data_IF_962971129620
#
_entry.id   IF_962971129620
#
_cell.length_a   1.000
_cell.length_b   1.000
_cell.length_c   1.000
_cell.angle_alpha   90.00
_cell.angle_beta   90.00
_cell.angle_gamma   90.00
#
_symmetry.space_group_name_H-M   'P 1'
#
loop_
_entity.id
_entity.type
_entity.pdbx_description
1 polymer ?
#
# COMPACT_ATOMS: atom_id res chain seq x y z
N UNK A 1 -20.15 -49.22 -91.25
CA UNK A 1 -20.30 -47.95 -90.86
C UNK A 1 -21.22 -48.31 -89.48
N UNK A 2 -19.93 -49.04 -88.56
CA UNK A 2 -20.29 -49.04 -87.10
C UNK A 2 -19.39 -49.05 -86.61
N UNK A 3 -18.79 -48.31 -86.46
CA UNK A 3 -17.32 -47.51 -85.52
C UNK A 3 -17.32 -45.98 -85.00
N UNK A 4 -18.44 -45.20 -85.14
CA UNK A 4 -18.50 -43.92 -84.93
C UNK A 4 -19.56 -43.60 -83.97
N UNK A 5 -20.68 -44.37 -83.89
CA UNK A 5 -21.90 -44.14 -83.12
C UNK A 5 -21.79 -44.86 -81.40
N UNK A 6 -21.04 -45.48 -80.99
CA UNK A 6 -19.99 -45.69 -79.55
C UNK A 6 -19.68 -44.90 -79.37
N UNK A 7 -18.60 -44.43 -79.78
CA UNK A 7 -17.70 -42.85 -79.25
C UNK A 7 -18.76 -41.41 -78.60
N UNK A 8 -20.05 -41.57 -79.49
CA UNK A 8 -21.00 -40.43 -78.61
C UNK A 8 -21.42 -40.86 -77.05
N UNK A 9 -21.31 -42.15 -76.57
CA UNK A 9 -21.52 -42.17 -75.83
C UNK A 9 -20.38 -42.62 -74.12
N UNK A 10 -19.65 -41.67 -74.78
CA UNK A 10 -18.15 -41.97 -74.09
C UNK A 10 -17.93 -40.36 -73.45
N UNK A 11 -18.64 -39.79 -73.44
CA UNK A 11 -18.83 -38.28 -72.80
C UNK A 11 -19.96 -37.61 -72.32
N UNK A 12 -20.46 -38.90 -71.22
CA UNK A 12 -21.26 -38.49 -70.50
C UNK A 12 -20.50 -38.40 -69.14
N UNK A 13 -20.04 -36.44 -68.60
CA UNK A 13 -19.65 -35.95 -68.25
C UNK A 13 -20.07 -36.58 -66.33
N UNK A 14 -18.83 -37.68 -66.37
CA UNK A 14 -18.91 -37.39 -64.39
C UNK A 14 -17.88 -36.32 -64.16
N UNK A 15 -18.52 -35.18 -63.81
CA UNK A 15 -18.35 -34.34 -62.94
C UNK A 15 -17.97 -34.88 -61.49
N UNK A 16 -16.90 -35.37 -61.13
CA UNK A 16 -16.40 -35.48 -60.20
C UNK A 16 -15.58 -34.47 -59.64
N UNK A 17 -16.53 -33.46 -59.32
CA UNK A 17 -16.24 -32.28 -58.42
C UNK A 17 -14.84 -32.28 -57.31
N UNK A 18 -13.97 -31.87 -57.34
CA UNK A 18 -13.25 -32.24 -56.75
C UNK A 18 -13.55 -30.97 -55.50
N UNK A 19 -14.22 -31.44 -54.80
CA UNK A 19 -14.12 -30.25 -53.51
C UNK A 19 -13.20 -29.50 -52.94
N UNK A 20 -12.52 -28.12 -52.74
CA UNK A 20 -11.39 -28.57 -52.60
C UNK A 20 -11.55 -28.88 -50.65
N UNK A 21 -11.00 -29.90 -50.49
CA UNK A 21 -10.35 -29.96 -48.99
C UNK A 21 -10.01 -29.30 -48.39
N UNK A 22 -10.91 -28.07 -47.71
CA UNK A 22 -10.84 -27.16 -46.58
C UNK A 22 -9.81 -27.40 -45.61
N UNK A 23 -8.49 -27.31 -45.35
CA UNK A 23 -7.37 -28.08 -44.51
C UNK A 23 -8.49 -26.92 -43.54
N UNK A 24 -8.65 -27.27 -42.71
CA UNK A 24 -9.32 -26.82 -41.70
C UNK A 24 -7.85 -26.67 -40.08
N UNK A 25 -7.40 -25.68 -40.55
CA UNK A 25 -6.30 -24.85 -39.96
C UNK A 25 -6.28 -25.15 -38.65
N UNK A 26 -5.57 -26.11 -37.87
CA UNK A 26 -5.58 -26.76 -36.46
C UNK A 26 -5.04 -25.30 -36.04
N UNK A 27 -5.66 -23.98 -35.39
CA UNK A 27 -5.41 -23.01 -34.33
C UNK A 27 -5.54 -24.09 -32.76
N UNK A 28 -6.40 -24.69 -32.72
CA UNK A 28 -6.37 -25.71 -31.17
C UNK A 28 -5.52 -25.96 -30.72
N UNK A 29 -4.30 -26.88 -31.37
CA UNK A 29 -2.45 -27.29 -30.82
C UNK A 29 -2.11 -25.78 -30.21
N UNK A 30 -2.34 -24.55 -31.10
CA UNK A 30 -1.57 -23.20 -30.85
C UNK A 30 -2.00 -22.52 -29.39
N UNK A 31 -3.29 -22.77 -29.81
CA UNK A 31 -4.19 -22.23 -28.49
C UNK A 31 -3.50 -22.42 -26.87
N UNK A 32 -3.49 -24.38 -27.30
CA UNK A 32 -3.28 -24.97 -26.27
C UNK A 32 -1.27 -24.96 -25.93
N UNK A 33 -0.83 -24.58 -26.86
CA UNK A 33 0.38 -24.38 -26.53
C UNK A 33 1.03 -22.84 -25.85
N UNK A 34 0.07 -21.87 -26.43
CA UNK A 34 0.20 -20.99 -26.03
C UNK A 34 -0.62 -20.70 -24.60
N UNK A 35 -1.43 -21.36 -23.99
CA UNK A 35 -2.03 -21.55 -22.80
C UNK A 35 -0.65 -22.09 -21.81
N UNK A 36 -0.54 -23.23 -22.31
CA UNK A 36 0.59 -24.34 -21.40
C UNK A 36 1.56 -23.00 -21.43
N UNK A 37 2.24 -22.46 -22.39
CA UNK A 37 3.81 -21.92 -21.80
C UNK A 37 3.02 -20.36 -21.13
N UNK A 38 2.12 -19.75 -21.16
CA UNK A 38 2.17 -18.74 -20.27
C UNK A 38 2.06 -18.98 -18.72
N UNK A 39 0.82 -20.29 -18.56
CA UNK A 39 1.31 -21.27 -16.99
C UNK A 39 2.13 -21.40 -16.52
N UNK A 40 3.19 -21.87 -17.51
CA UNK A 40 4.34 -22.35 -16.95
C UNK A 40 5.27 -21.01 -16.47
N UNK A 41 5.44 -19.93 -17.33
CA UNK A 41 5.58 -18.42 -17.25
C UNK A 41 5.23 -18.01 -15.99
N UNK A 42 4.11 -18.09 -15.81
CA UNK A 42 3.46 -17.02 -14.43
C UNK A 42 3.52 -18.13 -13.80
N UNK A 43 3.80 -19.51 -13.74
CA UNK A 43 4.32 -20.19 -12.46
C UNK A 43 5.77 -20.14 -11.95
N UNK A 44 6.36 -19.93 -12.85
CA UNK A 44 7.58 -19.77 -12.77
C UNK A 44 7.91 -18.32 -12.04
N UNK A 45 7.25 -17.27 -12.65
CA UNK A 45 7.26 -15.86 -12.15
C UNK A 45 6.69 -15.61 -10.76
N UNK A 46 5.73 -16.64 -10.25
CA UNK A 46 5.00 -16.56 -9.19
C UNK A 46 6.16 -17.44 -8.10
N UNK A 47 6.77 -17.94 -8.32
CA UNK A 47 8.10 -18.80 -7.76
C UNK A 47 9.04 -17.75 -7.37
N UNK A 48 9.57 -16.81 -8.38
CA UNK A 48 10.78 -16.57 -8.77
C UNK A 48 10.40 -14.72 -7.74
N UNK A 49 9.39 -14.42 -7.74
CA UNK A 49 8.34 -13.10 -7.34
C UNK A 49 8.04 -13.60 -5.27
N UNK A 50 8.02 -14.84 -4.92
CA UNK A 50 7.92 -15.44 -4.13
C UNK A 50 9.18 -15.14 -3.05
N UNK A 51 10.60 -15.91 -4.21
CA UNK A 51 12.16 -15.87 -3.43
C UNK A 51 12.59 -14.42 -3.79
N UNK A 52 12.16 -13.65 -4.72
CA UNK A 52 12.44 -12.29 -4.51
C UNK A 52 12.09 -10.96 -3.98
N UNK A 53 10.56 -11.53 -4.22
CA UNK A 53 9.81 -10.13 -3.93
C UNK A 53 9.27 -10.38 -2.12
N UNK A 54 9.83 -11.20 -1.63
CA UNK A 54 9.87 -11.07 0.05
C UNK A 54 11.63 -10.16 0.37
N UNK A 55 11.45 -9.24 0.70
CA UNK A 55 12.40 -8.27 1.34
C UNK A 55 11.18 -8.56 2.35
N UNK A 56 11.01 -9.38 3.40
CA UNK A 56 10.08 -9.76 4.35
C UNK A 56 10.41 -9.11 5.70
N UNK A 57 10.00 -7.97 5.24
CA UNK A 57 9.63 -6.90 6.74
C UNK A 57 8.88 -8.31 8.28
N UNK A 58 9.65 -8.87 7.98
CA UNK A 58 9.29 -10.09 8.88
C UNK A 58 9.69 -10.11 10.45
N UNK A 59 10.19 -9.24 10.79
CA UNK A 59 10.99 -8.52 12.00
C UNK A 59 10.82 -7.07 12.35
N UNK A 60 10.47 -5.87 11.91
CA UNK A 60 10.16 -4.93 12.26
C UNK A 60 8.89 -5.10 13.11
N UNK A 61 9.34 -4.42 14.23
CA UNK A 61 8.15 -4.14 15.63
C UNK A 61 9.17 -2.75 16.24
N UNK A 62 8.23 -2.09 17.21
CA UNK A 62 9.01 -1.18 18.10
C UNK A 62 9.86 -1.23 18.91
N UNK A 63 9.75 -2.87 18.98
CA UNK A 63 11.22 -3.41 19.88
C UNK A 63 12.55 -3.60 18.92
N UNK A 64 12.58 -3.76 17.72
CA UNK A 64 13.32 -4.24 16.67
C UNK A 64 13.60 -3.11 15.78
N UNK A 65 12.91 -1.87 15.86
CA UNK A 65 13.10 -1.07 14.87
C UNK A 65 12.40 -1.33 13.38
N UNK A 66 12.78 0.00 12.54
CA UNK A 66 12.18 -0.27 10.86
C UNK A 66 13.37 0.21 10.37
N UNK A 67 13.36 -0.29 9.08
CA UNK A 67 14.15 0.14 8.16
C UNK A 67 14.93 1.62 7.61
N UNK A 68 12.88 2.53 7.78
CA UNK A 68 13.34 3.84 8.17
C UNK A 68 13.85 4.73 9.49
N UNK A 69 14.20 3.97 10.39
CA UNK A 69 14.53 4.31 11.77
C UNK A 69 16.00 4.95 11.62
N UNK A 70 15.93 6.08 12.06
CA UNK A 70 17.60 6.74 12.25
C UNK A 70 18.14 6.12 13.25
N UNK A 71 19.49 5.47 12.41
CA UNK A 71 20.32 4.35 13.17
C UNK A 71 20.76 4.84 14.21
N UNK A 72 21.67 6.30 14.20
CA UNK A 72 22.03 6.76 15.14
C UNK A 72 21.00 7.23 15.89
N UNK A 73 19.98 7.53 16.25
CA UNK A 73 19.26 7.61 16.81
C UNK A 73 18.72 6.27 18.46
N UNK A 74 18.90 5.26 17.81
CA UNK A 74 18.41 3.95 18.18
C UNK A 74 19.11 3.55 19.48
N UNK A 75 19.92 4.05 20.03
CA UNK A 75 20.45 3.98 21.33
C UNK A 75 19.61 4.86 22.33
N UNK A 76 19.04 6.05 21.68
CA UNK A 76 18.67 6.82 22.54
C UNK A 76 17.45 7.24 22.68
N UNK A 77 16.56 5.78 21.92
CA UNK A 77 15.25 5.72 22.09
C UNK A 77 14.74 4.51 22.93
N UNK A 78 13.57 4.45 23.92
CA UNK A 78 13.45 3.59 24.74
C UNK A 78 11.92 3.40 24.61
N UNK A 79 11.62 2.04 24.74
CA UNK A 79 9.95 1.83 24.64
C UNK A 79 9.20 2.06 25.91
N UNK A 80 8.51 2.58 25.75
CA UNK A 80 7.54 2.79 26.95
C UNK A 80 5.95 2.28 26.80
N UNK A 81 5.72 1.46 27.64
CA UNK A 81 4.39 1.11 27.78
C UNK A 81 3.41 1.53 29.02
N UNK A 82 2.66 2.94 28.11
CA UNK A 82 1.75 3.36 29.08
C UNK A 82 0.47 2.63 28.76
N UNK A 83 -0.51 2.54 29.86
CA UNK A 83 -1.90 2.29 30.10
C UNK A 83 -2.60 3.18 29.95
N UNK A 84 -3.37 3.59 28.87
CA UNK A 84 -4.29 5.13 29.24
C UNK A 84 -5.67 4.48 29.67
N UNK A 85 -6.19 5.14 30.62
CA UNK A 85 -7.35 4.81 31.52
C UNK A 85 -8.20 5.92 30.97
N UNK A 86 -7.95 7.35 30.30
CA UNK A 86 -8.90 8.18 29.71
C UNK A 86 -9.18 7.36 28.60
N UNK A 87 -10.96 8.59 28.26
CA UNK A 87 -11.61 7.91 27.10
C UNK A 87 -12.64 8.88 26.68
N UNK A 88 -13.52 8.53 25.74
CA UNK A 88 -14.37 9.59 24.75
C UNK A 88 -15.64 9.48 26.16
N UNK A 89 -15.21 8.51 26.85
CA UNK A 89 -16.80 8.39 27.74
C UNK A 89 -16.71 9.79 28.32
N UNK A 90 -17.95 10.02 28.75
CA UNK A 90 -18.45 10.92 29.94
C UNK A 90 -18.18 10.83 31.32
N UNK A 91 -17.71 11.68 32.47
CA UNK A 91 -18.48 11.44 33.87
C UNK A 91 -19.62 11.37 34.21
N UNK A 92 -20.06 11.80 35.74
CA UNK A 92 -21.45 11.53 36.06
C UNK A 92 -21.73 13.40 35.95
N UNK A 93 -20.95 14.10 35.57
CA UNK A 93 -21.11 15.34 35.16
C UNK A 93 -20.71 16.01 34.15
N UNK A 94 -20.78 15.03 33.27
CA UNK A 94 -20.66 15.20 31.65
C UNK A 94 -19.23 15.66 31.24
N UNK A 95 -18.16 15.07 31.95
CA UNK A 95 -16.57 16.23 31.52
C UNK A 95 -16.30 14.26 30.84
N UNK A 96 -15.35 14.69 29.94
CA UNK A 96 -14.37 13.70 29.49
C UNK A 96 -13.48 12.94 30.43
N UNK A 97 -13.65 11.64 30.98
CA UNK A 97 -12.90 11.22 31.57
C UNK A 97 -11.56 10.85 31.15
N UNK A 98 -10.72 12.03 31.80
CA UNK A 98 -9.35 11.81 31.56
C UNK A 98 -8.29 10.47 32.05
N UNK A 99 -7.42 10.93 31.68
CA UNK A 99 -6.51 9.64 32.74
C UNK A 99 -5.72 10.58 33.42
N UNK A 100 -5.86 10.06 34.54
CA UNK A 100 -5.47 11.51 36.20
C UNK A 100 -3.71 11.20 36.24
N UNK A 101 -3.47 10.21 35.47
CA UNK A 101 -2.10 10.21 35.37
C UNK A 101 -0.73 10.74 34.26
N UNK A 102 -1.70 11.83 33.36
CA UNK A 102 -0.75 12.01 32.17
C UNK A 102 -0.85 13.58 31.82
N UNK A 103 -0.17 14.27 31.36
CA UNK A 103 -0.37 15.78 30.98
C UNK A 103 -1.65 16.36 30.18
N UNK A 104 -2.05 16.84 30.38
CA UNK A 104 -3.82 17.63 30.00
C UNK A 104 -3.30 18.35 28.72
N UNK A 105 -4.18 17.66 27.62
CA UNK A 105 -3.45 18.62 26.02
C UNK A 105 -4.69 19.36 26.24
N UNK A 106 -5.95 19.02 26.54
CA UNK A 106 -7.53 19.53 26.64
C UNK A 106 -7.65 20.40 27.35
N UNK A 107 -8.80 21.36 27.18
CA UNK A 107 -9.35 22.08 27.82
C UNK A 107 -9.49 23.52 27.83
N UNK A 108 -9.83 24.93 28.57
CA UNK A 108 -9.97 25.92 28.69
C UNK A 108 -8.29 26.74 27.95
N UNK A 109 -7.81 27.72 26.70
CA UNK A 109 -6.93 28.08 26.87
C UNK A 109 -5.69 28.47 28.50
N UNK A 110 -4.55 28.28 28.27
CA UNK A 110 -4.08 28.59 29.28
C UNK A 110 -2.69 27.80 29.17
N UNK A 111 -1.49 28.40 29.81
CA UNK A 111 -0.20 28.48 29.93
C UNK A 111 -0.02 26.08 30.50
N UNK A 112 -1.06 25.97 31.23
CA UNK A 112 -0.72 24.43 31.22
C UNK A 112 -0.80 23.59 29.74
N UNK A 113 -1.90 24.10 29.53
CA UNK A 113 -1.83 23.14 28.22
C UNK A 113 -1.19 23.34 27.27
N UNK A 114 -0.60 24.81 26.88
CA UNK A 114 0.07 25.16 26.14
C UNK A 114 1.64 24.35 26.25
N UNK A 115 2.12 24.07 27.37
CA UNK A 115 3.45 23.66 27.84
C UNK A 115 3.56 22.36 27.44
N UNK A 116 2.17 22.11 27.59
CA UNK A 116 2.00 20.28 27.42
C UNK A 116 1.93 20.41 25.91
N UNK A 117 1.25 20.84 25.22
CA UNK A 117 1.64 20.87 23.68
C UNK A 117 3.24 21.06 23.16
N UNK A 118 3.86 21.97 23.67
CA UNK A 118 5.24 22.29 23.69
C UNK A 118 6.37 21.15 23.98
N UNK A 119 5.84 21.06 24.98
CA UNK A 119 6.98 19.62 25.35
C UNK A 119 6.48 18.41 24.50
N UNK A 120 5.30 18.14 24.19
CA UNK A 120 4.78 17.24 23.21
C UNK A 120 4.94 17.19 21.26
N UNK A 121 5.24 18.33 21.46
CA UNK A 121 5.56 18.66 20.17
C UNK A 121 7.92 18.90 19.70
N UNK A 122 7.92 19.40 20.82
CA UNK A 122 9.31 19.43 21.15
C UNK A 122 9.83 18.23 19.86
N UNK A 123 11.02 18.54 19.02
CA UNK A 123 11.50 17.81 18.28
C UNK A 123 10.63 17.39 16.76
N UNK A 124 9.87 17.70 16.30
CA UNK A 124 9.03 17.97 16.16
C UNK A 124 9.30 17.71 14.67
N UNK A 125 10.25 18.68 14.75
CA UNK A 125 11.24 19.41 12.93
C UNK A 125 12.31 19.13 13.90
N UNK A 126 13.47 18.27 13.59
CA UNK A 126 14.76 17.91 12.95
C UNK A 126 15.22 18.25 11.61
N UNK A 127 16.61 19.05 12.04
CA UNK A 127 17.04 19.34 10.92
C UNK A 127 18.72 18.99 11.32
N UNK A 128 18.98 17.93 10.16
CA UNK A 128 20.18 17.44 9.78
C UNK A 128 21.23 18.03 8.88
N UNK A 129 22.40 17.78 9.18
CA UNK A 129 23.71 18.27 8.11
C UNK A 129 23.78 16.76 7.23
N UNK A 130 23.88 17.32 6.21
CA UNK A 130 24.11 16.06 5.33
C UNK A 130 25.20 14.70 5.51
N UNK A 131 25.97 14.98 6.19
CA UNK A 131 27.04 14.26 6.69
C UNK A 131 26.63 13.84 8.32
N UNK A 132 25.37 13.70 8.69
CA UNK A 132 25.08 13.10 9.57
C UNK A 132 23.95 11.63 9.89
N UNK A 133 22.96 12.22 8.22
CA UNK A 133 22.21 10.94 7.91
C UNK A 133 22.17 11.12 6.22
N UNK A 134 21.73 9.79 5.77
CA UNK A 134 21.41 9.85 3.78
C UNK A 134 19.80 9.65 4.30
N UNK A 135 19.41 11.01 3.84
CA UNK A 135 17.24 10.82 4.02
C UNK A 135 17.79 10.50 2.20
N UNK A 136 18.33 10.70 1.42
CA UNK A 136 18.11 10.80 -0.08
C UNK A 136 17.94 11.96 -0.82
N UNK A 137 16.98 11.89 -1.62
CA UNK A 137 15.87 12.86 -1.93
C UNK A 137 14.63 13.03 -1.74
N UNK A 138 14.05 12.68 -0.65
CA UNK A 138 13.17 12.38 0.22
C UNK A 138 13.12 13.22 0.80
N UNK A 139 13.65 14.78 0.86
CA UNK A 139 13.36 15.51 1.63
C UNK A 139 13.73 16.90 1.31
N UNK A 140 13.48 18.02 1.51
CA UNK A 140 14.07 19.34 1.22
C UNK A 140 14.91 20.19 2.13
N UNK A 141 15.49 21.04 1.58
CA UNK A 141 16.51 21.56 2.18
C UNK A 141 16.37 22.79 2.53
N UNK A 142 16.62 23.79 3.80
CA UNK A 142 16.20 24.92 4.16
C UNK A 142 17.10 26.02 3.69
N UNK A 143 16.64 26.64 2.82
CA UNK A 143 17.29 27.69 1.75
C UNK A 143 18.48 28.64 2.85
N UNK A 144 18.30 28.84 3.81
CA UNK A 144 18.95 30.16 5.27
C UNK A 144 20.16 29.22 5.78
N UNK A 145 19.54 27.89 6.21
CA UNK A 145 20.61 27.11 7.18
C UNK A 145 21.14 26.15 6.39
N UNK A 146 20.52 25.59 5.20
CA UNK A 146 20.88 24.47 4.26
C UNK A 146 21.10 23.28 5.05
N UNK A 147 20.19 23.14 5.97
CA UNK A 147 20.24 22.17 6.70
C UNK A 147 18.99 21.11 6.24
N UNK A 148 18.96 19.99 5.88
CA UNK A 148 17.54 19.27 5.56
C UNK A 148 16.69 18.83 6.78
N UNK A 149 15.90 19.09 6.11
CA UNK A 149 14.05 18.62 7.27
C UNK A 149 14.19 17.93 7.37
N UNK A 150 13.40 16.88 8.46
CA UNK A 150 12.78 15.47 8.79
C UNK A 150 12.35 15.52 9.71
N UNK A 151 11.09 14.41 9.99
CA UNK A 151 10.55 14.77 11.22
C UNK A 151 9.90 13.33 11.43
N UNK A 152 9.01 12.87 12.80
CA UNK A 152 9.11 12.01 13.53
C UNK A 152 7.76 11.66 12.71
N UNK A 153 7.23 10.37 12.25
CA UNK A 153 6.28 9.71 11.44
C UNK A 153 5.43 9.44 12.89
N UNK A 154 5.65 9.63 13.71
CA UNK A 154 4.92 9.01 14.96
C UNK A 154 3.30 10.29 15.14
N UNK A 155 3.95 11.65 14.85
CA UNK A 155 3.20 12.86 14.48
C UNK A 155 1.85 13.00 13.58
N UNK A 156 2.19 11.93 12.45
CA UNK A 156 1.21 11.82 11.63
C UNK A 156 0.06 11.10 11.48
N UNK A 157 0.84 10.07 12.34
CA UNK A 157 -0.31 9.39 12.96
C UNK A 157 -1.34 9.78 14.31
N UNK A 158 -0.62 10.75 14.78
CA UNK A 158 -1.61 11.48 15.86
C UNK A 158 -2.70 12.21 15.29
N UNK A 159 -2.10 13.04 14.27
CA UNK A 159 -3.51 13.54 13.55
C UNK A 159 -4.29 12.58 13.07
N UNK A 160 -4.03 11.95 12.57
CA UNK A 160 -5.15 11.08 11.88
C UNK A 160 -5.54 10.56 12.80
N UNK A 161 -5.70 10.38 14.16
CA UNK A 161 -6.40 9.64 15.20
C UNK A 161 -7.10 10.87 15.84
N UNK A 162 -7.07 12.05 16.02
CA UNK A 162 -7.08 13.30 15.90
C UNK A 162 -8.53 13.59 15.24
N UNK A 163 -7.94 13.41 13.84
CA UNK A 163 -9.10 13.78 12.68
C UNK A 163 -9.92 12.75 12.50
N UNK A 164 -9.52 11.32 12.46
CA UNK A 164 -11.02 10.59 12.64
C UNK A 164 -11.81 10.73 13.86
N UNK A 165 -11.46 10.90 14.91
CA UNK A 165 -12.07 11.45 16.08
C UNK A 165 -12.96 12.53 16.31
N UNK A 166 -12.54 13.92 15.64
CA UNK A 166 -13.00 14.94 15.25
C UNK A 166 -14.62 14.34 14.27
N UNK A 167 -14.03 13.82 12.64
CA UNK A 167 -15.26 13.68 12.08
C UNK A 167 -16.40 12.41 12.91
N UNK A 168 -15.75 11.67 13.76
CA UNK A 168 -16.73 10.80 14.36
C UNK A 168 -17.89 11.66 15.52
N UNK A 169 -17.15 12.56 16.11
CA UNK A 169 -17.94 13.27 16.88
C UNK A 169 -19.10 14.44 16.31
N UNK A 170 -18.59 14.77 15.22
CA UNK A 170 -19.67 15.66 14.44
C UNK A 170 -20.38 14.39 13.58
N UNK A 171 -20.22 13.04 13.73
CA UNK A 171 -21.22 12.38 12.96
C UNK A 171 -22.39 12.08 13.81
N UNK A 172 -22.26 12.14 14.98
CA UNK A 172 -22.96 11.57 16.31
C UNK A 172 -24.51 12.85 16.69
N UNK A 173 -24.58 13.86 15.84
CA UNK A 173 -25.39 15.06 16.61
C UNK A 173 -26.24 15.57 15.28
N UNK A 174 -27.33 14.19 14.43
CA UNK A 174 -27.69 14.40 13.24
C UNK A 174 -28.67 13.66 13.56
N UNK A 175 -29.40 13.36 14.72
CA UNK A 175 -30.87 12.70 14.93
C UNK A 175 -31.24 12.92 16.21
N UNK A 176 -32.20 14.31 15.88
CA UNK A 176 -33.00 14.24 17.52
C UNK A 176 -33.87 15.72 16.82
N UNK A 177 -34.47 16.12 15.71
CA UNK A 177 -35.64 17.27 15.85
C UNK A 177 -36.52 16.67 15.55
#
# INVERSE_FOLDING_TARGET
MRKQEEEENLLETTEFESQPQKRRFQLQPIFLIISVTLNVFLGFFSLFSLTHGQCSISGASYELGFATDLEPAKSEIELVVKRFSGGVDLDKEDHFIIDQKGQEYIGPPGPAVDKAWEMLLGGLNLDFDRTEVDLGESTFQWPESGLYFSGLDVYHSLHCLVTALIIYVNHSNVTQT
#
